data_IF_683305961849
#
_entry.id   IF_683305961849
#
_cell.length_a   1.000
_cell.length_b   1.000
_cell.length_c   1.000
_cell.angle_alpha   90.00
_cell.angle_beta   90.00
_cell.angle_gamma   90.00
#
_symmetry.space_group_name_H-M   'P 1'
#
loop_
_entity.id
_entity.type
_entity.pdbx_description
1 polymer ?
#
# COMPACT_ATOMS: atom_id res chain seq x y z
N UNK A 1 -23.86 -0.75 -20.10
CA UNK A 1 -24.27 -0.77 -18.91
C UNK A 1 -23.51 -1.85 -17.92
N UNK A 2 -22.26 -2.39 -18.30
CA UNK A 2 -22.15 -3.13 -17.37
C UNK A 2 -21.19 -1.71 -16.11
N UNK A 3 -20.82 -0.52 -16.11
CA UNK A 3 -20.45 0.18 -14.93
C UNK A 3 -21.06 0.86 -14.22
N UNK A 4 -22.78 0.16 -14.46
CA UNK A 4 -23.51 0.82 -13.46
C UNK A 4 -23.71 -0.80 -12.42
N UNK A 5 -22.93 -1.87 -13.03
CA UNK A 5 -23.43 -2.96 -11.94
C UNK A 5 -22.63 -2.74 -10.36
N UNK A 6 -21.87 -2.01 -10.83
CA UNK A 6 -21.19 -1.91 -8.99
C UNK A 6 -21.40 -0.49 -8.46
N UNK A 7 -21.96 -0.63 -7.30
CA UNK A 7 -22.36 0.87 -6.84
C UNK A 7 -20.91 1.81 -6.93
N UNK A 8 -21.37 2.59 -7.20
CA UNK A 8 -19.86 4.09 -7.11
C UNK A 8 -19.22 4.13 -6.26
N UNK A 9 -19.91 3.99 -4.74
CA UNK A 9 -19.18 4.02 -3.39
C UNK A 9 -18.35 2.83 -3.70
N UNK A 10 -18.62 1.36 -4.22
CA UNK A 10 -17.67 -0.07 -3.92
C UNK A 10 -16.56 0.92 -4.75
N UNK A 11 -16.66 1.31 -5.62
CA UNK A 11 -15.51 2.36 -6.67
C UNK A 11 -14.64 2.92 -6.10
N UNK A 12 -15.20 3.81 -5.30
CA UNK A 12 -14.53 4.62 -4.40
C UNK A 12 -13.54 4.18 -3.48
N UNK A 13 -14.39 3.46 -2.87
CA UNK A 13 -13.75 2.87 -1.53
C UNK A 13 -11.95 1.98 -2.24
N UNK A 14 -12.77 1.10 -3.04
CA UNK A 14 -11.73 0.44 -3.98
C UNK A 14 -10.20 1.40 -4.12
N UNK A 15 -10.46 2.25 -5.16
CA UNK A 15 -9.48 3.37 -5.20
C UNK A 15 -8.88 3.33 -3.99
N UNK A 16 -9.45 4.20 -3.79
CA UNK A 16 -8.89 4.91 -2.34
C UNK A 16 -7.96 3.82 -1.40
N UNK A 17 -8.37 2.76 -1.31
CA UNK A 17 -8.03 1.73 -0.07
C UNK A 17 -6.66 1.10 -1.01
N UNK A 18 -6.92 1.09 -2.30
CA UNK A 18 -5.87 0.48 -3.29
C UNK A 18 -4.89 1.71 -3.81
N UNK A 19 -5.22 2.64 -3.32
CA UNK A 19 -4.32 3.69 -3.65
C UNK A 19 -2.70 3.82 -2.59
N UNK A 20 -3.86 3.77 -1.37
CA UNK A 20 -2.37 3.43 -0.34
C UNK A 20 -1.24 2.36 -0.26
N UNK A 21 -1.48 1.54 -1.13
CA UNK A 21 -0.51 0.24 -1.35
C UNK A 21 -0.16 1.12 -2.71
N UNK A 22 -0.38 2.00 -3.66
CA UNK A 22 0.50 2.02 -4.71
C UNK A 22 1.57 2.94 -4.66
N UNK A 23 1.81 4.08 -3.45
CA UNK A 23 3.17 4.27 -2.79
C UNK A 23 4.21 3.20 -2.28
N UNK A 24 3.44 2.30 -1.90
CA UNK A 24 4.36 0.82 -1.31
C UNK A 24 4.91 0.14 -2.21
N UNK A 25 4.12 0.19 -3.65
CA UNK A 25 4.93 -0.64 -4.83
C UNK A 25 5.58 0.35 -5.47
N UNK A 26 5.17 1.27 -5.39
CA UNK A 26 6.47 2.19 -6.54
C UNK A 26 7.55 2.00 -5.71
N UNK A 27 7.83 1.84 -4.37
CA UNK A 27 9.17 1.29 -3.57
C UNK A 27 9.40 -0.03 -3.56
N UNK A 28 8.65 -0.59 -4.09
CA UNK A 28 9.63 -2.20 -4.65
C UNK A 28 8.72 -2.98 -3.33
N UNK A 29 8.16 -2.74 -2.68
CA UNK A 29 7.27 -3.40 -1.68
C UNK A 29 6.28 -4.40 -2.14
N UNK A 30 5.92 -5.66 -1.68
CA UNK A 30 5.19 -6.60 -2.35
C UNK A 30 4.32 -7.01 -1.00
N UNK A 31 3.95 -7.70 -1.21
CA UNK A 31 3.02 -8.99 -0.31
C UNK A 31 2.65 -8.51 0.93
N UNK A 32 3.05 -9.26 2.41
CA UNK A 32 3.60 -9.04 3.83
C UNK A 32 3.82 -7.47 4.60
N UNK A 33 5.08 -7.15 3.37
CA UNK A 33 5.77 -5.85 3.70
C UNK A 33 5.19 -4.52 3.20
N UNK A 34 4.99 -4.68 2.08
CA UNK A 34 3.81 -3.35 1.42
C UNK A 34 2.68 -3.42 2.52
N UNK A 35 1.86 -4.66 2.77
CA UNK A 35 0.73 -4.51 4.14
C UNK A 35 0.85 -3.96 5.55
N UNK A 36 2.11 -4.17 5.78
CA UNK A 36 2.58 -3.58 6.87
C UNK A 36 3.26 -2.15 6.83
N UNK A 37 3.68 -2.18 5.79
CA UNK A 37 3.86 -0.12 5.44
C UNK A 37 2.99 0.55 5.55
N UNK A 38 1.89 0.29 4.53
CA UNK A 38 1.14 0.96 4.97
C UNK A 38 0.00 1.48 5.94
N UNK A 39 0.31 -0.25 7.01
CA UNK A 39 -0.83 -0.22 7.91
C UNK A 39 0.15 0.73 9.32
N UNK A 40 1.51 0.91 8.77
CA UNK A 40 2.45 1.55 9.89
C UNK A 40 2.17 2.75 9.66
N UNK A 41 1.44 3.37 8.70
CA UNK A 41 1.54 5.00 7.95
C UNK A 41 -0.11 5.14 8.22
N UNK A 42 -0.03 6.42 9.27
CA UNK A 42 -1.44 7.07 9.95
C UNK A 42 -1.41 8.24 9.61
N UNK A 43 -0.54 8.46 9.16
CA UNK A 43 -0.91 10.24 8.35
C UNK A 43 -0.48 10.95 7.22
N UNK A 44 1.00 10.65 6.41
CA UNK A 44 1.02 11.14 5.32
C UNK A 44 0.78 9.60 4.15
N UNK A 45 -0.03 9.89 3.26
CA UNK A 45 -0.81 8.81 2.61
C UNK A 45 0.30 8.29 1.32
N UNK A 46 1.53 8.23 1.82
CA UNK A 46 2.73 7.74 1.24
C UNK A 46 3.36 6.93 2.08
N UNK A 47 4.55 6.14 1.44
CA UNK A 47 5.46 4.99 2.48
C UNK A 47 6.56 6.61 2.41
N UNK A 48 7.07 6.13 4.03
CA UNK A 48 8.42 7.16 4.16
C UNK A 48 9.29 6.31 3.60
N UNK A 49 10.85 6.83 3.07
CA UNK A 49 11.82 6.25 3.15
C UNK A 49 12.29 5.66 4.04
N UNK A 50 12.09 5.99 5.63
CA UNK A 50 12.92 5.57 7.01
C UNK A 50 11.44 4.13 6.79
N UNK A 51 10.23 4.04 6.55
CA UNK A 51 9.53 2.83 6.85
C UNK A 51 10.09 1.76 5.49
N UNK A 52 10.53 2.05 4.73
CA UNK A 52 11.18 1.23 3.35
C UNK A 52 12.60 0.74 4.24
N UNK A 53 13.57 1.67 4.65
CA UNK A 53 14.67 1.31 5.39
C UNK A 53 14.42 -0.14 6.16
N UNK A 54 13.67 -0.41 7.31
CA UNK A 54 13.26 -0.56 8.25
C UNK A 54 13.13 -2.05 7.65
N UNK A 55 12.24 -2.03 7.00
CA UNK A 55 11.67 -3.31 6.10
C UNK A 55 12.91 -3.64 5.31
N UNK A 56 13.49 -2.94 4.45
CA UNK A 56 15.14 -4.04 3.59
C UNK A 56 15.72 -4.11 4.71
N UNK A 57 15.80 -3.87 6.08
CA UNK A 57 16.68 -4.43 6.48
C UNK A 57 16.38 -5.57 7.20
N UNK A 58 15.58 -5.78 7.64
CA UNK A 58 14.77 -7.34 7.87
C UNK A 58 14.30 -8.03 6.68
N UNK A 59 14.30 -7.56 5.50
CA UNK A 59 13.99 -9.01 4.52
C UNK A 59 15.69 -9.28 4.00
N UNK A 60 17.44 -8.47 4.11
CA UNK A 60 18.31 -8.86 3.78
C UNK A 60 18.98 -9.66 4.64
N UNK A 61 18.38 -9.44 6.35
CA UNK A 61 18.88 -10.03 7.60
C UNK A 61 18.04 -11.85 7.44
N UNK A 62 17.15 -12.13 6.63
CA UNK A 62 16.60 -13.37 5.94
C UNK A 62 17.09 -14.00 5.20
N UNK A 63 17.74 -13.33 4.05
CA UNK A 63 19.04 -14.13 3.00
C UNK A 63 20.19 -14.40 4.33
#
# INVERSE_FOLDING_TARGET
>A
QQLDACPTEVIRRFINRSWRFMSAYRMGLTGKAAEWAVKKQKGHRQVSCSAMMSIEAVLDTAS
#
